data_IF_622920002754
#
_entry.id   IF_622920002754
#
_cell.length_a   1.000
_cell.length_b   1.000
_cell.length_c   1.000
_cell.angle_alpha   90.00
_cell.angle_beta   90.00
_cell.angle_gamma   90.00
#
_symmetry.space_group_name_H-M   'P 1'
#
loop_
_entity.id
_entity.type
_entity.pdbx_description
1 polymer ?
#
# COMPACT_ATOMS: atom_id res chain seq x y z
N UNK A 1 -26.50 42.34 -51.01
CA UNK A 1 -27.50 41.24 -50.22
C UNK A 1 -25.96 40.79 -49.33
N UNK A 2 -26.37 40.90 -47.72
CA UNK A 2 -25.35 40.63 -46.64
C UNK A 2 -25.92 39.18 -46.58
N UNK A 3 -24.76 37.99 -46.53
CA UNK A 3 -25.22 37.00 -46.20
C UNK A 3 -24.51 36.68 -44.52
N UNK A 4 -25.32 36.95 -43.69
CA UNK A 4 -24.55 36.90 -42.32
C UNK A 4 -24.07 35.50 -41.81
N UNK A 5 -23.00 34.98 -41.55
CA UNK A 5 -22.49 33.84 -40.92
C UNK A 5 -23.13 33.47 -39.46
N UNK A 6 -24.15 32.89 -38.96
CA UNK A 6 -23.99 32.83 -37.53
C UNK A 6 -22.75 32.10 -36.96
N UNK A 7 -21.92 32.40 -36.18
CA UNK A 7 -20.71 31.97 -35.25
C UNK A 7 -21.66 30.83 -34.53
N UNK A 8 -22.13 29.27 -34.57
CA UNK A 8 -22.43 28.61 -33.48
C UNK A 8 -21.11 28.77 -32.16
N UNK A 9 -20.99 29.45 -31.38
CA UNK A 9 -20.45 28.97 -30.34
C UNK A 9 -20.39 27.54 -29.76
N UNK A 10 -19.69 26.74 -29.92
CA UNK A 10 -19.75 25.62 -29.57
C UNK A 10 -19.01 25.62 -28.00
N UNK A 11 -20.66 25.52 -26.97
CA UNK A 11 -19.97 25.19 -25.59
C UNK A 11 -19.43 24.19 -24.91
N UNK A 12 -18.31 24.48 -24.59
CA UNK A 12 -17.37 23.30 -23.65
C UNK A 12 -18.57 22.77 -23.29
N UNK A 13 -18.16 21.09 -22.76
CA UNK A 13 -18.91 20.63 -21.88
C UNK A 13 -18.81 20.81 -20.29
N UNK A 14 -19.52 21.44 -19.97
CA UNK A 14 -19.41 21.67 -18.10
C UNK A 14 -18.90 19.91 -18.07
N UNK A 15 -17.71 19.46 -17.78
CA UNK A 15 -17.83 18.46 -16.76
C UNK A 15 -18.15 18.31 -15.47
N UNK A 16 -19.01 17.37 -14.93
CA UNK A 16 -19.66 17.49 -13.60
C UNK A 16 -18.71 17.09 -12.85
N UNK A 17 -18.78 17.20 -11.52
CA UNK A 17 -17.11 16.41 -10.72
C UNK A 17 -17.74 14.83 -11.04
N UNK A 18 -16.89 14.31 -11.07
CA UNK A 18 -16.79 13.21 -11.52
C UNK A 18 -16.86 11.99 -9.57
N UNK A 19 -18.21 11.38 -9.83
CA UNK A 19 -19.05 10.39 -8.92
C UNK A 19 -17.74 9.88 -7.78
N UNK A 20 -17.65 9.97 -6.66
CA UNK A 20 -16.83 8.93 -5.63
C UNK A 20 -17.36 7.94 -4.73
N UNK A 21 -16.92 6.87 -4.91
CA UNK A 21 -17.06 5.49 -4.78
C UNK A 21 -16.05 5.57 -3.93
N UNK A 22 -16.29 4.76 -2.74
CA UNK A 22 -15.41 3.78 -1.66
C UNK A 22 -15.47 2.66 -1.93
N UNK A 23 -14.79 1.77 -2.58
CA UNK A 23 -14.89 0.13 -2.70
C UNK A 23 -14.66 -0.44 -1.97
N UNK A 24 -15.01 -1.65 -0.69
CA UNK A 24 -14.78 -2.24 0.30
C UNK A 24 -14.92 -3.57 0.27
N UNK A 25 -14.62 -4.14 0.98
CA UNK A 25 -15.27 -5.42 1.45
C UNK A 25 -15.02 -5.80 2.83
N UNK A 26 -14.60 -5.00 3.80
CA UNK A 26 -15.31 -4.79 5.38
C UNK A 26 -15.35 -3.36 5.40
N UNK A 27 -15.85 -2.85 6.28
CA UNK A 27 -16.09 -1.72 6.98
C UNK A 27 -16.04 -1.57 7.99
N UNK A 28 -14.50 -0.73 7.87
CA UNK A 28 -14.15 -0.09 9.27
C UNK A 28 -13.81 1.35 9.74
N UNK A 29 -12.55 1.11 10.03
CA UNK A 29 -12.77 2.92 10.77
C UNK A 29 -12.16 4.05 9.78
N UNK A 30 -11.66 3.66 8.85
CA UNK A 30 -11.14 4.22 7.77
C UNK A 30 -11.94 4.56 6.63
N UNK A 31 -12.68 3.55 6.31
CA UNK A 31 -13.50 3.60 5.26
C UNK A 31 -15.21 4.13 5.75
N UNK A 32 -15.26 4.50 7.17
CA UNK A 32 -16.32 5.26 7.83
C UNK A 32 -15.41 6.32 8.11
N UNK A 33 -14.50 7.13 7.48
CA UNK A 33 -13.81 8.57 8.09
C UNK A 33 -13.74 8.87 6.43
N UNK A 34 -13.38 8.45 5.43
CA UNK A 34 -13.53 8.39 4.42
C UNK A 34 -14.73 8.92 3.59
N UNK A 35 -15.90 8.50 3.93
CA UNK A 35 -16.87 9.07 3.76
C UNK A 35 -17.51 10.26 4.57
N UNK A 36 -17.30 10.45 5.71
CA UNK A 36 -18.09 11.52 6.56
C UNK A 36 -16.66 12.45 5.83
N UNK A 37 -15.27 12.51 5.71
CA UNK A 37 -14.75 13.46 5.37
C UNK A 37 -15.25 13.31 3.58
N UNK A 38 -15.68 12.85 2.84
CA UNK A 38 -16.13 13.35 1.37
C UNK A 38 -17.41 13.96 1.72
N UNK A 39 -18.43 13.98 2.60
CA UNK A 39 -19.53 14.87 2.92
C UNK A 39 -19.00 15.94 3.09
N UNK A 40 -18.25 16.06 4.51
CA UNK A 40 -17.67 17.66 4.98
C UNK A 40 -17.09 18.09 3.85
N UNK A 41 -16.42 17.56 2.79
CA UNK A 41 -15.80 18.09 1.22
C UNK A 41 -17.05 18.34 0.48
N UNK A 42 -17.62 18.11 0.69
CA UNK A 42 -18.85 18.61 0.04
C UNK A 42 -19.01 17.58 -1.34
N UNK A 43 -18.32 16.03 -1.19
CA UNK A 43 -18.76 15.03 -1.96
C UNK A 43 -19.77 14.48 -1.70
N UNK A 44 -21.26 15.09 -1.91
CA UNK A 44 -22.34 14.95 -1.48
C UNK A 44 -23.35 13.66 -2.19
N UNK A 45 -22.57 13.17 -3.32
CA UNK A 45 -22.86 11.71 -4.28
C UNK A 45 -21.47 10.92 -3.39
N UNK A 46 -20.61 10.90 -2.71
CA UNK A 46 -19.80 9.89 -2.41
C UNK A 46 -20.70 8.52 -2.00
N UNK A 47 -20.68 7.31 -2.87
CA UNK A 47 -20.90 6.43 -2.06
C UNK A 47 -20.29 5.14 -1.74
N UNK A 48 -20.69 4.11 -0.61
CA UNK A 48 -19.91 2.57 -0.36
C UNK A 48 -20.16 2.07 -2.09
N UNK A 49 -19.61 1.27 -2.21
CA UNK A 49 -19.52 -0.22 -2.68
C UNK A 49 -19.10 -1.51 -2.08
N UNK A 50 -20.01 -2.27 -1.88
CA UNK A 50 -19.57 -3.60 -1.47
C UNK A 50 -18.78 -4.53 -2.71
N UNK A 51 -17.61 -5.45 -2.21
CA UNK A 51 -17.07 -6.03 -3.20
C UNK A 51 -17.62 -7.50 -3.72
N UNK A 52 -19.19 -7.58 -2.72
CA UNK A 52 -19.70 -8.59 -2.41
C UNK A 52 -20.74 -8.26 -3.70
N UNK A 53 -21.58 -6.81 -3.67
CA UNK A 53 -22.37 -6.57 -4.73
C UNK A 53 -22.00 -6.79 -5.91
N UNK A 54 -20.80 -6.28 -5.97
CA UNK A 54 -20.20 -5.99 -7.93
C UNK A 54 -20.11 -6.89 -8.62
N UNK A 55 -20.76 -6.72 -9.58
CA UNK A 55 -21.08 -7.97 -10.57
C UNK A 55 -20.73 -6.60 -12.43
N UNK A 56 -20.01 -7.30 -12.75
CA UNK A 56 -18.77 -6.79 -14.01
C UNK A 56 -18.80 -7.37 -15.24
N UNK A 57 -19.87 -6.83 -15.93
CA UNK A 57 -20.03 -7.83 -17.43
C UNK A 57 -18.77 -7.37 -18.21
N UNK A 58 -17.45 -8.06 -18.68
CA UNK A 58 -16.55 -7.81 -18.66
C UNK A 58 -16.45 -7.80 -20.52
N UNK A 59 -17.64 -8.38 -21.40
CA UNK A 59 -17.98 -8.14 -22.66
C UNK A 59 -18.64 -6.70 -23.57
N UNK A 60 -18.97 -5.62 -22.37
CA UNK A 60 -19.57 -4.50 -22.36
C UNK A 60 -19.23 -3.67 -21.69
N UNK A 61 -19.09 -2.34 -22.15
CA UNK A 61 -18.42 -1.22 -21.43
C UNK A 61 -19.52 -0.72 -20.71
N UNK A 62 -19.50 -0.70 -19.72
CA UNK A 62 -20.52 -0.46 -18.29
C UNK A 62 -20.46 0.83 -18.00
N UNK A 63 -21.32 1.72 -18.45
CA UNK A 63 -21.17 3.10 -18.08
C UNK A 63 -21.55 3.92 -17.05
N UNK A 64 -21.74 2.82 -15.57
CA UNK A 64 -21.89 2.89 -14.78
C UNK A 64 -20.97 3.10 -14.03
N UNK A 65 -19.52 2.79 -14.37
CA UNK A 65 -18.26 3.29 -13.65
C UNK A 65 -17.15 3.85 -14.22
N UNK A 66 -17.58 4.25 -15.67
CA UNK A 66 -16.82 4.69 -16.58
C UNK A 66 -16.47 6.61 -15.85
N UNK A 67 -15.55 6.92 -16.12
CA UNK A 67 -15.59 8.50 -15.31
C UNK A 67 -16.04 8.35 -13.96
N UNK A 68 -15.96 7.39 -12.83
CA UNK A 68 -15.99 7.25 -11.68
C UNK A 68 -14.63 7.47 -10.86
N UNK A 69 -14.44 8.06 -9.88
CA UNK A 69 -13.48 8.14 -9.22
C UNK A 69 -13.68 6.95 -7.92
N UNK A 70 -12.58 6.10 -7.92
CA UNK A 70 -13.03 4.62 -6.63
C UNK A 70 -11.48 5.39 -5.68
N UNK A 71 -12.31 5.03 -4.36
CA UNK A 71 -11.39 4.69 -3.73
C UNK A 71 -11.34 3.33 -3.20
N UNK A 72 -10.22 2.76 -3.33
CA UNK A 72 -9.77 0.58 -3.26
C UNK A 72 -9.44 0.64 -1.83
N UNK A 73 -10.04 -0.08 -1.25
CA UNK A 73 -10.47 -0.36 0.22
C UNK A 73 -10.46 -1.81 0.76
N UNK A 74 -10.63 -2.47 0.09
CA UNK A 74 -10.67 -3.88 0.31
C UNK A 74 -9.19 -4.43 0.96
N UNK A 75 -9.64 -5.16 1.93
CA UNK A 75 -8.40 -5.54 2.64
C UNK A 75 -8.16 -7.30 2.01
N UNK A 76 -9.11 -8.11 1.12
CA UNK A 76 -8.75 -9.08 0.95
C UNK A 76 -7.95 -8.85 -0.38
N UNK A 77 -6.27 -9.10 -0.35
CA UNK A 77 -5.67 -8.97 -1.67
C UNK A 77 -6.02 -9.53 -3.02
N UNK A 78 -6.99 -9.97 -2.90
CA UNK A 78 -6.78 -10.93 -4.38
C UNK A 78 -8.28 -10.05 -4.32
N UNK A 79 -9.40 -9.85 -4.04
CA UNK A 79 -10.81 -8.87 -4.39
C UNK A 79 -9.99 -7.72 -4.43
N UNK A 80 -9.54 -6.91 -4.29
CA UNK A 80 -8.85 -5.73 -4.19
C UNK A 80 -7.99 -5.92 -5.90
N UNK A 81 -7.22 -6.98 -5.89
CA UNK A 81 -6.76 -6.99 -7.21
C UNK A 81 -7.68 -7.09 -8.39
N UNK A 82 -8.78 -7.65 -8.06
CA UNK A 82 -9.59 -8.27 -9.28
C UNK A 82 -10.26 -6.93 -9.81
N UNK A 83 -10.95 -6.52 -8.69
CA UNK A 83 -11.85 -5.74 -8.58
C UNK A 83 -11.40 -4.37 -9.34
N UNK A 84 -9.98 -3.85 -8.63
CA UNK A 84 -9.58 -2.72 -9.28
C UNK A 84 -8.75 -3.06 -11.14
N UNK A 85 -8.69 -4.42 -11.07
CA UNK A 85 -8.40 -4.44 -12.98
C UNK A 85 -10.01 -4.84 -13.68
N UNK A 86 -10.98 -5.07 -13.04
CA UNK A 86 -12.09 -4.76 -13.80
C UNK A 86 -12.88 -3.23 -13.99
N UNK A 87 -12.68 -2.62 -12.84
CA UNK A 87 -13.49 -1.37 -12.41
C UNK A 87 -12.23 -0.21 -13.54
N UNK A 88 -10.94 -0.44 -13.35
CA UNK A 88 -10.01 -0.06 -14.41
C UNK A 88 -10.39 -0.40 -15.93
N UNK A 89 -10.66 -1.51 -15.93
CA UNK A 89 -11.12 -1.96 -17.58
C UNK A 89 -12.19 -1.55 -18.29
N UNK A 90 -13.15 -0.84 -17.15
CA UNK A 90 -14.44 -0.43 -17.48
C UNK A 90 -13.57 1.63 -17.26
N UNK A 91 -13.43 1.58 -17.18
CA UNK A 91 -12.71 3.31 -17.36
C UNK A 91 -12.78 4.09 -16.55
N UNK A 92 -12.87 3.57 -14.81
CA UNK A 92 -12.78 3.85 -13.82
C UNK A 92 -11.33 4.30 -13.21
N UNK A 93 -11.54 5.87 -12.64
CA UNK A 93 -9.41 6.00 -12.15
C UNK A 93 -10.07 5.60 -10.29
N UNK A 94 -8.82 4.88 -10.28
CA UNK A 94 -9.03 3.57 -9.22
C UNK A 94 -7.32 4.71 -8.60
N UNK A 95 -7.73 4.73 -6.91
CA UNK A 95 -6.69 4.89 -6.03
C UNK A 95 -6.61 3.75 -5.16
N UNK A 96 -5.58 2.85 -5.38
CA UNK A 96 -4.55 3.21 -6.13
C UNK A 96 -4.99 1.90 -7.39
N UNK A 97 -3.93 2.37 -8.31
CA UNK A 97 -4.18 1.56 -9.74
C UNK A 97 -3.38 0.44 -9.26
N UNK A 98 -4.04 -0.32 -10.93
CA UNK A 98 -3.97 -2.12 -10.92
C UNK A 98 -2.56 -2.33 -10.56
N UNK A 99 -1.87 -1.67 -11.16
CA UNK A 99 -0.07 -1.86 -11.08
C UNK A 99 0.36 -1.36 -9.73
N UNK A 100 -0.06 -0.63 -9.28
CA UNK A 100 0.40 -0.45 -7.48
C UNK A 100 -0.29 -1.49 -6.99
N UNK A 101 -1.28 -1.93 -6.87
CA UNK A 101 -1.90 -3.17 -6.20
C UNK A 101 -1.06 -4.33 -6.43
N UNK A 102 -0.46 -4.71 -7.56
CA UNK A 102 0.28 -5.68 -8.20
C UNK A 102 1.23 -5.82 -7.53
N UNK A 103 2.63 -4.88 -7.15
CA UNK A 103 3.96 -4.52 -7.15
C UNK A 103 3.86 -4.44 -5.26
N UNK A 104 2.81 -3.57 -4.91
CA UNK A 104 2.64 -3.30 -3.12
C UNK A 104 2.08 -4.64 -2.71
N UNK A 105 1.28 -5.09 -3.27
CA UNK A 105 0.88 -6.75 -2.72
C UNK A 105 1.60 -7.74 -2.96
N UNK A 106 3.29 -7.91 -3.19
CA UNK A 106 3.86 -8.84 -3.30
C UNK A 106 5.48 -8.53 -3.43
N UNK A 107 5.78 -8.79 -1.85
CA UNK A 107 7.45 -8.08 -1.45
C UNK A 107 8.29 -8.26 -2.73
N UNK A 108 8.29 -9.16 -3.02
CA UNK A 108 9.50 -9.17 -3.99
C UNK A 108 9.59 -8.26 -5.04
N UNK A 109 8.49 -8.04 -5.55
CA UNK A 109 8.28 -6.91 -6.64
C UNK A 109 8.51 -5.43 -6.80
N UNK A 110 7.86 -5.66 -5.02
CA UNK A 110 8.20 -4.03 -4.82
C UNK A 110 9.82 -3.92 -4.28
N UNK A 111 10.23 -4.74 -3.50
CA UNK A 111 11.90 -4.82 -3.32
C UNK A 111 12.20 -4.51 -4.87
N UNK A 112 12.20 -5.33 -5.71
CA UNK A 112 12.60 -4.97 -7.03
C UNK A 112 12.43 -3.93 -7.70
N UNK A 113 11.47 -3.37 -7.42
CA UNK A 113 11.16 -1.79 -7.85
C UNK A 113 12.24 -1.15 -6.82
N UNK A 114 11.88 -1.28 -5.95
CA UNK A 114 12.77 0.05 -5.01
C UNK A 114 14.45 0.01 -5.47
N UNK A 115 15.04 -1.46 -5.23
CA UNK A 115 16.03 -1.37 -5.82
C UNK A 115 16.31 -0.78 -7.50
N UNK A 116 15.58 -1.18 -8.17
CA UNK A 116 15.68 -0.24 -9.15
C UNK A 116 15.96 1.13 -8.94
N UNK A 117 14.93 1.93 -8.31
CA UNK A 117 15.00 3.20 -8.52
C UNK A 117 15.85 3.47 -7.48
N UNK A 118 17.16 2.60 -6.80
CA UNK A 118 18.20 3.47 -5.95
C UNK A 118 17.67 3.59 -4.77
N UNK A 119 16.05 2.79 -4.57
CA UNK A 119 16.00 3.42 -2.44
C UNK A 119 16.11 2.31 -2.02
N UNK A 120 16.88 2.85 -0.93
CA UNK A 120 17.29 1.53 0.28
C UNK A 120 16.80 0.93 1.18
N UNK A 121 16.44 -0.52 0.65
CA UNK A 121 16.05 -2.08 1.38
C UNK A 121 16.95 -2.24 2.00
N UNK A 122 16.33 -3.28 2.82
CA UNK A 122 16.86 -4.49 3.70
C UNK A 122 17.97 -5.21 2.58
N UNK A 123 18.75 -5.44 2.87
CA UNK A 123 19.24 -6.57 1.87
C UNK A 123 18.70 -8.25 2.02
N UNK A 124 18.51 -8.30 0.79
CA UNK A 124 17.22 -9.70 0.46
C UNK A 124 17.76 -10.79 -0.44
N UNK A 125 17.57 -12.20 0.21
CA UNK A 125 17.70 -13.16 -1.18
C UNK A 125 16.10 -14.11 -1.24
N UNK A 126 16.16 -14.49 -2.50
CA UNK A 126 15.15 -15.43 -3.01
C UNK A 126 15.91 -16.72 -3.58
N UNK A 127 15.08 -18.03 -2.86
CA UNK A 127 14.97 -19.39 -3.31
C UNK A 127 13.82 -20.28 -3.75
N UNK A 128 14.06 -21.06 -4.08
CA UNK A 128 13.14 -21.64 -4.67
C UNK A 128 13.42 -23.27 -4.15
N UNK A 129 14.26 -23.71 -3.65
CA UNK A 129 14.53 -24.95 -3.13
C UNK A 129 15.45 -24.91 -1.80
N UNK A 130 15.14 -25.62 -0.87
CA UNK A 130 15.76 -25.82 0.41
C UNK A 130 17.08 -25.44 0.66
N UNK A 131 17.67 -26.29 -0.89
CA UNK A 131 19.53 -26.57 -0.77
C UNK A 131 19.65 -24.80 -1.15
N UNK A 132 19.38 -23.87 -2.06
CA UNK A 132 19.50 -22.90 -2.55
C UNK A 132 19.05 -22.09 -1.50
N UNK A 133 18.19 -22.13 -0.48
CA UNK A 133 17.66 -21.37 0.74
C UNK A 133 18.58 -20.85 1.44
N UNK A 134 19.37 -22.19 1.65
CA UNK A 134 20.01 -22.38 2.99
C UNK A 134 21.71 -21.82 2.71
N UNK A 135 22.41 -22.58 1.06
CA UNK A 135 23.10 -21.87 0.51
C UNK A 135 23.29 -20.05 0.61
N UNK A 136 21.94 -19.32 0.04
CA UNK A 136 21.79 -18.03 0.32
C UNK A 136 21.43 -17.41 1.59
N UNK A 137 21.23 -17.68 2.57
CA UNK A 137 21.06 -17.59 3.86
C UNK A 137 22.69 -17.29 4.59
N UNK A 138 23.87 -19.03 4.02
CA UNK A 138 24.94 -18.33 4.80
C UNK A 138 25.83 -17.26 4.31
N UNK A 139 25.34 -16.40 2.66
CA UNK A 139 25.75 -15.24 2.06
C UNK A 139 25.24 -14.34 2.82
N UNK A 140 23.40 -14.46 2.99
CA UNK A 140 22.88 -13.27 3.68
C UNK A 140 23.84 -13.15 5.33
N UNK A 141 23.61 -14.33 6.10
CA UNK A 141 23.95 -13.74 7.28
C UNK A 141 22.71 -14.47 8.34
N UNK A 142 23.26 -14.55 9.52
CA UNK A 142 21.99 -14.47 10.57
C UNK A 142 22.60 -13.59 11.47
N UNK A 143 21.51 -13.27 12.52
CA UNK A 143 19.54 -13.63 11.89
C UNK A 143 19.48 -13.24 10.81
N UNK A 144 18.30 -13.75 10.26
CA UNK A 144 17.46 -13.24 9.16
C UNK A 144 16.13 -13.37 9.26
N UNK A 145 15.51 -12.86 8.29
CA UNK A 145 13.50 -13.21 8.25
C UNK A 145 13.33 -13.82 7.32
N UNK A 146 12.51 -14.38 7.43
CA UNK A 146 11.84 -15.48 6.61
C UNK A 146 10.11 -15.02 6.38
N UNK A 147 9.87 -14.28 5.26
CA UNK A 147 8.63 -13.81 4.83
C UNK A 147 7.90 -14.55 3.82
N UNK A 148 6.32 -14.49 3.67
CA UNK A 148 5.42 -14.82 2.90
C UNK A 148 5.82 -13.81 1.68
N UNK A 149 5.99 -14.15 -0.13
CA UNK A 149 5.78 -13.04 -0.78
C UNK A 149 4.83 -12.22 -1.21
N UNK A 150 3.54 -12.79 -0.53
CA UNK A 150 2.50 -12.16 -0.54
C UNK A 150 1.32 -12.31 1.08
N UNK A 151 1.22 -11.76 1.52
CA UNK A 151 0.64 -12.01 2.98
C UNK A 151 0.71 -10.30 4.03
N UNK A 152 0.13 -10.31 4.62
CA UNK A 152 0.31 -8.73 5.70
C UNK A 152 -0.21 -9.27 7.01
N UNK A 153 0.17 -8.15 8.00
CA UNK A 153 0.18 -8.43 9.37
C UNK A 153 1.26 -9.00 9.70
N UNK A 154 2.12 -9.61 9.50
CA UNK A 154 3.36 -10.22 10.08
C UNK A 154 3.06 -11.62 9.96
N UNK A 155 1.78 -12.11 9.55
CA UNK A 155 1.43 -13.75 9.41
C UNK A 155 2.87 -14.45 8.88
N UNK A 156 2.83 -15.58 9.09
CA UNK A 156 3.71 -16.23 8.89
C UNK A 156 5.45 -15.80 8.56
N UNK A 157 5.62 -14.93 9.27
CA UNK A 157 7.13 -14.08 9.38
C UNK A 157 7.60 -14.68 10.46
N UNK A 158 8.90 -15.19 9.93
CA UNK A 158 9.74 -15.66 11.39
C UNK A 158 11.18 -15.14 11.25
N UNK A 159 11.73 -15.59 12.49
CA UNK A 159 12.84 -15.19 12.70
C UNK A 159 13.76 -16.34 12.60
N UNK A 160 15.00 -16.59 11.94
CA UNK A 160 15.92 -17.57 12.00
C UNK A 160 17.13 -17.15 12.12
N UNK A 161 17.37 -17.58 13.57
CA UNK A 161 18.78 -17.44 14.29
C UNK A 161 19.96 -18.25 13.93
N UNK A 162 19.77 -19.01 13.52
CA UNK A 162 20.66 -19.87 12.61
C UNK A 162 20.48 -20.90 11.60
N UNK A 163 21.61 -21.47 11.42
CA UNK A 163 20.99 -22.35 10.12
C UNK A 163 20.28 -23.40 10.71
N UNK A 164 20.24 -24.28 11.98
CA UNK A 164 19.00 -25.63 12.07
C UNK A 164 17.30 -24.34 12.39
N UNK A 165 17.36 -23.75 13.00
CA UNK A 165 16.04 -22.64 12.74
C UNK A 165 15.81 -23.02 11.13
N UNK A 166 16.34 -22.24 10.62
CA UNK A 166 16.26 -22.32 9.34
C UNK A 166 15.75 -23.24 8.31
N UNK A 167 16.46 -24.40 8.77
CA UNK A 167 16.15 -25.49 8.55
C UNK A 167 14.59 -26.24 8.96
N UNK A 168 14.34 -26.13 9.82
CA UNK A 168 12.89 -26.20 10.51
C UNK A 168 11.79 -25.57 10.11
N UNK A 169 12.30 -24.11 9.57
CA UNK A 169 11.23 -23.51 9.25
C UNK A 169 11.17 -23.49 7.54
N UNK A 170 11.73 -23.70 6.79
CA UNK A 170 11.95 -24.48 5.39
C UNK A 170 11.40 -25.48 5.06
N UNK A 171 11.67 -26.51 6.31
CA UNK A 171 11.29 -28.11 5.96
C UNK A 171 9.39 -27.86 6.29
N UNK A 172 9.06 -26.98 7.37
CA UNK A 172 7.33 -27.07 7.47
C UNK A 172 7.04 -26.14 6.32
N UNK A 173 7.61 -25.12 5.86
CA UNK A 173 7.17 -24.58 4.30
C UNK A 173 6.63 -25.51 2.97
N UNK A 174 7.50 -26.45 3.03
CA UNK A 174 7.65 -27.44 2.23
C UNK A 174 6.05 -28.34 2.41
N UNK A 175 5.40 -28.23 3.30
CA UNK A 175 4.13 -28.82 3.06
C UNK A 175 2.91 -28.01 2.95
N UNK A 176 3.22 -26.77 3.47
CA UNK A 176 2.22 -25.87 3.31
C UNK A 176 1.77 -25.79 1.26
N UNK A 177 0.94 -24.60 1.38
CA UNK A 177 0.37 -24.42 -0.42
C UNK A 177 1.73 -23.84 -0.63
N UNK A 178 2.06 -24.39 -2.58
CA UNK A 178 2.80 -23.73 -3.01
C UNK A 178 3.52 -22.50 -2.90
N UNK A 179 2.54 -21.63 -2.58
CA UNK A 179 2.77 -19.77 -2.46
C UNK A 179 4.17 -20.15 -1.93
N UNK A 180 4.36 -20.82 -0.67
CA UNK A 180 5.38 -20.92 0.47
C UNK A 180 6.55 -21.55 0.14
N UNK A 181 6.72 -21.89 -1.25
CA UNK A 181 7.38 -22.64 -1.80
C UNK A 181 8.65 -21.52 -2.31
N UNK A 182 7.91 -20.56 -2.42
CA UNK A 182 8.97 -19.51 -2.79
C UNK A 182 9.30 -18.66 -1.25
N UNK A 183 10.68 -18.82 -0.87
CA UNK A 183 11.53 -18.81 -0.16
C UNK A 183 11.97 -17.14 0.02
N UNK A 184 11.93 -16.13 0.51
CA UNK A 184 12.09 -14.65 0.37
C UNK A 184 12.65 -14.11 1.96
N UNK A 185 13.93 -14.24 1.59
CA UNK A 185 14.36 -13.74 3.19
C UNK A 185 15.23 -12.34 3.31
N UNK A 186 14.79 -11.54 4.52
CA UNK A 186 15.65 -10.50 4.48
C UNK A 186 16.40 -10.48 5.55
N UNK A 187 17.80 -9.77 5.74
CA UNK A 187 18.49 -9.69 7.11
C UNK A 187 17.89 -9.09 8.39
N UNK A 188 18.31 -9.32 9.51
CA UNK A 188 17.59 -9.14 10.49
C UNK A 188 18.34 -7.67 10.48
N UNK A 189 17.61 -6.01 10.39
CA UNK A 189 18.25 -5.16 10.79
C UNK A 189 18.12 -4.44 11.81
N UNK A 190 19.60 -4.21 12.54
CA UNK A 190 20.38 -3.72 13.58
C UNK A 190 19.43 -2.60 13.71
N UNK A 191 18.20 -2.39 14.54
CA UNK A 191 17.74 -0.78 14.72
C UNK A 191 16.88 -0.56 15.93
N UNK A 192 16.62 0.61 16.51
CA UNK A 192 15.94 1.00 17.57
C UNK A 192 14.35 -0.12 17.32
N UNK A 193 13.82 -0.62 18.60
CA UNK A 193 12.78 -1.53 18.86
C UNK A 193 11.97 -0.79 18.32
N UNK A 194 11.71 0.58 17.09
CA UNK A 194 10.61 0.63 16.53
C UNK A 194 10.30 0.65 15.44
N UNK A 195 9.48 0.74 13.90
CA UNK A 195 9.64 1.21 12.84
C UNK A 195 9.12 2.84 12.80
N UNK A 196 8.92 3.27 11.56
CA UNK A 196 8.31 4.48 11.26
C UNK A 196 7.21 3.99 10.31
N UNK A 197 6.02 4.78 10.14
CA UNK A 197 4.84 4.00 9.15
C UNK A 197 4.66 5.82 8.89
N UNK A 198 5.08 6.15 7.64
CA UNK A 198 4.49 7.52 6.80
C UNK A 198 3.35 7.33 5.69
N UNK A 199 2.05 8.14 5.85
CA UNK A 199 1.23 8.23 4.75
C UNK A 199 1.96 9.13 3.77
N UNK A 200 1.95 8.48 2.88
CA UNK A 200 1.67 9.57 1.42
C UNK A 200 0.58 10.04 0.74
N UNK A 201 -0.04 11.03 0.33
CA UNK A 201 -1.05 11.43 -0.25
C UNK A 201 -0.52 12.28 -1.92
N UNK A 202 -0.88 11.98 -2.96
CA UNK A 202 -0.14 12.38 -4.47
C UNK A 202 1.29 12.53 -4.08
N UNK A 203 1.83 13.93 -4.12
CA UNK A 203 3.33 14.32 -3.80
C UNK A 203 4.10 14.41 -2.40
N UNK A 204 3.58 14.17 -1.51
CA UNK A 204 3.50 14.63 -0.15
C UNK A 204 3.32 13.65 0.45
N UNK A 205 4.20 13.60 1.73
CA UNK A 205 3.82 13.02 3.23
C UNK A 205 2.96 13.85 3.94
N UNK A 206 1.83 13.39 4.33
CA UNK A 206 0.73 14.07 4.75
C UNK A 206 1.35 14.06 6.66
N UNK A 207 1.36 12.96 6.99
CA UNK A 207 2.12 12.32 8.21
C UNK A 207 2.74 10.91 8.37
N UNK A 208 3.92 10.95 9.70
CA UNK A 208 4.76 9.63 10.22
C UNK A 208 4.28 9.60 11.37
N UNK A 209 3.97 8.22 11.96
CA UNK A 209 4.45 7.97 13.05
C UNK A 209 5.52 7.11 13.51
N UNK A 210 6.52 6.89 14.69
CA UNK A 210 6.84 5.89 15.28
C UNK A 210 5.78 4.44 15.88
N UNK A 211 6.02 3.27 15.85
CA UNK A 211 5.08 2.56 15.73
C UNK A 211 6.68 1.67 16.96
N UNK A 212 6.25 1.21 17.88
CA UNK A 212 7.15 0.46 19.24
C UNK A 212 6.34 -0.95 19.32
N UNK A 213 7.30 -1.93 19.09
CA UNK A 213 7.26 -3.35 19.73
C UNK A 213 6.47 -2.99 21.51
N UNK A 214 5.41 -4.19 21.53
CA UNK A 214 5.20 -4.01 22.57
C UNK A 214 6.59 -5.11 23.37
N UNK A 215 6.70 -4.81 24.66
CA UNK A 215 7.88 -5.88 25.42
C UNK A 215 8.41 -7.32 24.71
N UNK A 216 9.76 -7.19 24.86
CA UNK A 216 10.19 -8.06 23.78
C UNK A 216 9.96 -8.94 22.20
N UNK A 217 9.31 -8.38 21.92
CA UNK A 217 8.81 -8.34 20.66
C UNK A 217 9.92 -7.92 19.60
N UNK A 218 10.32 -8.73 18.86
CA UNK A 218 11.23 -7.70 17.28
C UNK A 218 10.12 -7.22 16.37
N UNK A 219 8.95 -7.54 16.28
CA UNK A 219 7.84 -7.34 15.39
C UNK A 219 6.99 -6.03 16.04
N UNK A 220 7.14 -4.81 15.24
CA UNK A 220 6.61 -3.71 15.31
C UNK A 220 5.61 -3.56 14.98
N UNK A 221 4.02 -4.64 15.10
CA UNK A 221 2.94 -4.69 14.68
C UNK A 221 1.73 -4.43 16.03
N UNK A 222 1.17 -3.00 15.36
CA UNK A 222 0.77 -1.97 16.29
C UNK A 222 -0.81 -3.08 16.84
N UNK A 223 -1.35 -4.56 16.30
CA UNK A 223 -2.61 -5.12 16.54
C UNK A 223 -1.95 -5.91 17.82
N UNK A 224 -0.48 -6.19 17.97
CA UNK A 224 -0.05 -6.69 19.35
C UNK A 224 -0.09 -5.54 20.62
N UNK A 225 -1.45 -4.36 20.89
CA UNK A 225 -0.51 -3.58 21.12
C UNK A 225 -0.08 -2.71 21.76
N UNK A 226 1.27 -2.35 20.39
CA UNK A 226 2.11 -1.53 19.98
C UNK A 226 1.84 0.09 20.51
N UNK A 227 2.84 1.07 21.26
CA UNK A 227 2.50 2.46 21.18
C UNK A 227 3.00 2.85 20.03
N UNK A 228 2.37 4.32 19.38
CA UNK A 228 2.45 5.42 18.17
C UNK A 228 2.95 6.31 19.02
N UNK A 229 3.80 6.93 18.57
CA UNK A 229 4.24 8.08 18.98
C UNK A 229 4.36 9.20 17.66
N UNK A 230 4.61 10.37 17.68
CA UNK A 230 4.40 11.44 16.14
C UNK A 230 6.12 11.30 15.97
N UNK A 231 6.31 11.23 14.51
CA UNK A 231 7.34 11.03 13.35
C UNK A 231 7.65 12.36 13.03
N UNK A 232 8.44 12.92 13.67
CA UNK A 232 8.54 14.13 12.74
C UNK A 232 9.50 13.95 10.70
N UNK A 233 8.89 14.79 10.22
CA UNK A 233 8.94 14.87 8.98
C UNK A 233 10.12 15.57 8.28
N UNK A 234 11.59 14.46 8.14
CA UNK A 234 12.88 15.18 7.95
C UNK A 234 12.94 15.17 6.38
N UNK A 235 13.86 16.21 5.63
CA UNK A 235 13.79 16.27 4.27
C UNK A 235 14.28 14.65 3.69
N UNK A 236 15.08 14.18 4.60
CA UNK A 236 15.23 12.18 4.08
C UNK A 236 14.28 11.86 4.18
N UNK A 237 13.42 11.63 4.86
CA UNK A 237 12.09 10.84 5.30
C UNK A 237 10.90 11.27 4.04
N UNK A 238 10.94 12.82 4.23
CA UNK A 238 9.92 13.05 3.15
C UNK A 238 10.75 12.57 1.60
N UNK A 239 11.58 12.96 1.76
CA UNK A 239 12.22 12.08 -0.40
C UNK A 239 12.55 10.56 -0.26
N UNK A 240 12.30 10.06 0.67
CA UNK A 240 12.88 8.38 0.54
C UNK A 240 11.19 7.61 0.33
N UNK A 241 9.89 8.73 1.31
CA UNK A 241 8.86 7.96 0.92
C UNK A 241 8.37 8.66 -0.61
N UNK A 242 8.31 9.64 -0.60
CA UNK A 242 8.11 10.01 -2.21
C UNK A 242 8.79 9.62 -3.35
N UNK A 243 9.75 9.10 -3.66
CA UNK A 243 10.85 8.25 -4.12
C UNK A 243 9.81 6.60 -4.35
N UNK A 244 9.65 6.59 -2.92
CA UNK A 244 9.25 4.96 -2.52
C UNK A 244 7.49 4.60 -3.11
N UNK A 245 6.70 6.07 -3.15
CA UNK A 245 5.58 5.73 -3.68
C UNK A 245 5.67 6.23 -5.30
N UNK A 246 6.09 6.95 -5.86
CA UNK A 246 6.73 7.04 -7.26
C UNK A 246 7.11 5.80 -8.15
N UNK A 247 7.91 5.39 -7.15
CA UNK A 247 8.91 3.86 -7.90
C UNK A 247 7.43 2.47 -8.27
N UNK A 248 6.73 3.05 -7.00
CA UNK A 248 5.53 1.83 -7.26
C UNK A 248 3.88 2.22 -7.78
N UNK A 249 4.47 3.33 -8.23
CA UNK A 249 3.28 4.12 -8.72
C UNK A 249 1.79 4.57 -8.49
N UNK A 250 2.23 4.77 -6.60
CA UNK A 250 1.13 5.06 -5.69
C UNK A 250 0.56 6.41 -5.54
N UNK A 251 -0.23 6.20 -4.85
CA UNK A 251 -1.55 7.75 -5.04
C UNK A 251 -1.68 8.50 -3.19
N UNK A 252 -2.09 7.06 -3.24
CA UNK A 252 -1.96 6.90 -1.58
C UNK A 252 -1.72 5.72 -0.97
N UNK A 253 -0.64 5.75 -0.44
CA UNK A 253 0.14 4.77 0.11
C UNK A 253 0.65 5.15 1.78
N UNK A 254 0.97 3.81 2.62
CA UNK A 254 1.89 3.26 3.44
C UNK A 254 3.32 3.11 3.23
N UNK A 255 4.05 3.84 3.36
CA UNK A 255 5.93 3.21 3.72
C UNK A 255 6.09 3.05 4.95
N UNK A 256 6.78 1.83 4.95
CA UNK A 256 6.79 1.67 6.31
C UNK A 256 8.63 1.54 6.09
N UNK A 257 9.28 2.10 7.07
CA UNK A 257 10.97 2.11 7.06
C UNK A 257 11.55 1.49 8.50
N UNK A 258 12.88 1.21 8.28
CA UNK A 258 13.15 0.78 9.54
C UNK A 258 14.46 2.12 9.51
N UNK A 259 14.81 2.62 11.44
CA UNK A 259 16.03 3.35 11.00
C UNK A 259 16.88 2.43 11.63
N UNK A 260 18.07 1.77 10.43
CA UNK A 260 18.92 1.16 10.28
C UNK A 260 20.26 1.60 11.07
N UNK A 261 21.18 1.40 12.41
CA UNK A 261 22.30 2.20 12.80
C UNK A 261 22.74 2.11 12.06
N UNK A 262 23.45 1.39 10.88
CA UNK A 262 24.47 1.56 9.84
C UNK A 262 23.85 2.23 8.74
N UNK A 263 22.95 2.10 8.02
CA UNK A 263 22.83 2.55 6.72
C UNK A 263 21.87 3.70 6.45
N UNK A 264 21.24 3.97 7.47
CA UNK A 264 20.10 5.12 8.49
C UNK A 264 18.75 4.88 7.68
N UNK A 265 17.87 5.30 6.61
CA UNK A 265 16.34 4.92 6.76
C UNK A 265 16.27 3.90 5.56
N UNK A 266 16.09 2.45 5.92
CA UNK A 266 15.56 1.93 4.83
C UNK A 266 14.20 1.49 4.42
N UNK A 267 13.37 1.24 3.21
CA UNK A 267 12.06 1.18 2.86
C UNK A 267 11.94 -0.43 3.26
N UNK A 268 10.91 -0.84 4.14
CA UNK A 268 10.81 -2.26 4.46
C UNK A 268 9.83 -2.66 3.52
N UNK A 269 8.65 -2.07 3.70
CA UNK A 269 7.16 -2.65 2.67
C UNK A 269 6.74 -0.77 2.03
N UNK A 270 6.01 -0.91 1.41
CA UNK A 270 4.99 0.17 0.61
C UNK A 270 3.53 -0.79 0.26
N UNK A 271 2.40 -0.04 1.11
CA UNK A 271 1.40 -0.62 1.63
C UNK A 271 0.08 -0.08 0.63
N UNK A 272 -0.29 -0.30 -0.44
CA UNK A 272 -1.79 0.16 -1.31
C UNK A 272 -2.81 0.57 -0.84
N UNK A 273 -3.07 -0.31 0.21
CA UNK A 273 -4.18 0.01 0.71
C UNK A 273 -4.07 0.02 2.65
N UNK A 274 -3.55 1.21 3.03
CA UNK A 274 -2.60 1.84 4.18
C UNK A 274 -3.84 2.06 5.10
N UNK A 275 -3.43 1.28 6.23
CA UNK A 275 -4.26 1.82 7.31
C UNK A 275 -3.65 2.85 8.28
N UNK A 276 -4.75 3.97 8.74
CA UNK A 276 -4.26 5.63 8.66
C UNK A 276 -4.88 6.15 10.23
N UNK A 277 -6.19 5.19 10.78
CA UNK A 277 -6.56 4.96 11.84
C UNK A 277 -5.84 5.89 13.51
N UNK A 278 -4.61 4.99 13.44
CA UNK A 278 -3.48 5.28 14.68
C UNK A 278 -2.63 6.51 14.33
N UNK A 279 -2.92 6.28 12.42
CA UNK A 279 -1.77 7.87 12.82
C UNK A 279 -2.92 9.02 12.63
N UNK A 280 -3.45 9.37 12.46
CA UNK A 280 -4.65 10.42 12.72
C UNK A 280 -4.70 10.44 14.04
N UNK A 281 -4.67 9.29 15.13
CA UNK A 281 -4.84 9.49 16.70
C UNK A 281 -3.98 10.14 17.36
N UNK A 282 -2.81 10.07 16.71
CA UNK A 282 -1.27 10.33 17.26
C UNK A 282 -0.91 11.74 16.83
N UNK A 283 -1.69 12.14 15.34
CA UNK A 283 -0.77 13.54 15.27
C UNK A 283 -2.25 14.42 14.36
N UNK A 284 -3.49 14.23 14.79
CA UNK A 284 -4.56 14.62 14.62
C UNK A 284 -4.57 15.52 13.05
N UNK A 285 -3.68 14.73 12.16
CA UNK A 285 -4.10 15.23 10.23
C UNK A 285 -5.41 14.94 10.90
N UNK A 286 -5.59 15.51 9.47
CA UNK A 286 -7.39 15.02 9.05
C UNK A 286 -6.44 14.02 7.56
N UNK A 287 -6.12 12.99 7.46
CA UNK A 287 -5.72 11.93 6.29
C UNK A 287 -6.68 11.56 5.61
N UNK A 288 -7.79 11.54 6.29
CA UNK A 288 -9.36 11.21 4.95
C UNK A 288 -9.58 12.43 4.56
N UNK A 289 -9.19 13.26 5.17
CA UNK A 289 -9.91 14.80 4.00
C UNK A 289 -8.36 15.03 3.04
N UNK A 290 -7.62 14.85 3.30
CA UNK A 290 -6.33 15.18 2.30
C UNK A 290 -6.52 13.62 1.28
N UNK A 291 -6.99 12.73 1.30
CA UNK A 291 -7.19 11.92 0.49
C UNK A 291 -8.61 11.77 -0.20
N UNK A 292 -9.62 12.45 0.47
CA UNK A 292 -10.83 13.30 -0.56
C UNK A 292 -10.16 14.20 -1.31
N UNK A 293 -9.64 15.27 -0.86
CA UNK A 293 -9.01 16.28 -2.03
C UNK A 293 -8.32 15.93 -3.05
N UNK A 294 -7.56 14.87 -2.22
CA UNK A 294 -6.50 14.66 -3.58
C UNK A 294 -7.65 13.59 -4.96
N UNK A 295 -8.43 12.35 -4.38
CA UNK A 295 -9.35 12.38 -4.95
C UNK A 295 -10.31 12.79 -6.16
N UNK A 296 -10.28 13.98 -5.53
CA UNK A 296 -11.46 15.07 -6.27
C UNK A 296 -10.64 16.15 -7.28
N UNK A 297 -9.51 16.24 -7.05
CA UNK A 297 -8.46 16.93 -8.24
C UNK A 297 -8.10 15.97 -9.16
N UNK A 298 -8.28 14.61 -9.35
CA UNK A 298 -8.43 13.74 -10.47
C UNK A 298 -9.96 13.90 -11.12
N UNK A 299 -10.74 13.83 -10.61
CA UNK A 299 -12.05 14.00 -11.55
C UNK A 299 -12.48 15.42 -12.40
N UNK A 300 -11.42 16.62 -12.24
CA UNK A 300 -11.31 17.55 -13.15
C UNK A 300 -11.14 17.74 -14.65
#
# INVERSE_FOLDING_TARGET
MKTGANRMEASSPSSSPKSLIILYDAIRWEEKSLYEAAKRKGAEDCQFLDCKDLFINLNRKDPTYSQKIIIQRSVSYFKSLHSTAALEGMGAYIINPLNTAIVCGNKLLCHMILHKENIKTPRSIMAFSEKSALEGLEKLGYPAVIKPTIGSWGRLVALLRDKDAARAVIEDRQHMFPLYHVYYFEEFVNRPPRDVRAIVVGESVAAAIYRYSSNDEWKTNMALGGRAEICPITKELEDICIRASKAVGGKVVGVDLMESNEEGLLVHEVNNTTEFKNTVKVTGIDIPGLIVDYARQQGK
#
